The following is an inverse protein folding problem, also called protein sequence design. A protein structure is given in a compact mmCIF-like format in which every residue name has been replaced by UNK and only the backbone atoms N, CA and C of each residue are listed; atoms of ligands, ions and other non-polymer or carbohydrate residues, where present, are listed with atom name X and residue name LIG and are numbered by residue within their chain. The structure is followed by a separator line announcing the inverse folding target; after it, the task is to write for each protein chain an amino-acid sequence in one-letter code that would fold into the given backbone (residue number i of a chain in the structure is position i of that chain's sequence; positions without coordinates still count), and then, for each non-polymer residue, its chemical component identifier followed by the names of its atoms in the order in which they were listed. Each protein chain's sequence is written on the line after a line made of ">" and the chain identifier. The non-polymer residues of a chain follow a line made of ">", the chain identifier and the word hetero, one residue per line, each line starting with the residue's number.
data_IF_159932374225
#
_entry.id   IF_159932374225
#
_cell.length_a   1.000
_cell.length_b   1.000
_cell.length_c   1.000
_cell.angle_alpha   90.00
_cell.angle_beta   90.00
_cell.angle_gamma   90.00
#
_symmetry.space_group_name_H-M   'P 1'
#
loop_
_entity.id
_entity.type
_entity.pdbx_description
1 polymer ?
#
# COMPACT_ATOMS: atom_id res chain seq x y z
N UNK A 1 17.10 10.04 1.29
CA UNK A 1 17.52 8.05 1.03
C UNK A 1 16.54 8.20 0.18
N UNK A 2 16.70 7.09 -0.56
CA UNK A 2 15.55 6.68 -2.05
C UNK A 2 14.38 5.74 -1.02
N UNK A 3 14.84 4.82 -0.44
CA UNK A 3 14.00 4.26 0.28
C UNK A 3 12.43 4.66 1.12
N UNK A 4 13.06 6.09 2.03
CA UNK A 4 12.21 6.62 2.82
C UNK A 4 11.55 7.86 1.82
N UNK A 5 12.07 8.16 0.84
CA UNK A 5 11.36 8.64 -0.20
C UNK A 5 10.37 7.90 -1.14
N UNK A 6 10.82 7.07 -1.50
CA UNK A 6 9.64 6.12 -1.79
C UNK A 6 8.28 5.78 -0.76
N UNK A 7 9.10 5.27 0.27
CA UNK A 7 7.89 4.84 1.38
C UNK A 7 6.83 5.78 1.78
N UNK A 8 7.52 7.39 1.81
CA UNK A 8 6.70 8.68 2.52
C UNK A 8 5.64 8.53 1.19
N UNK A 9 6.22 8.84 -0.36
CA UNK A 9 5.03 9.11 -1.32
C UNK A 9 3.80 8.14 -1.40
N UNK A 10 3.98 6.79 -0.84
CA UNK A 10 3.35 5.69 -1.23
C UNK A 10 2.12 6.04 0.47
N UNK A 11 2.55 6.25 1.61
CA UNK A 11 2.00 6.68 2.52
C UNK A 11 0.95 8.04 2.66
N UNK A 12 1.61 9.12 1.43
CA UNK A 12 0.70 9.94 1.18
C UNK A 12 -0.31 9.73 -0.06
N UNK A 13 0.43 8.57 -0.92
CA UNK A 13 -1.00 7.97 -1.49
C UNK A 13 -2.37 7.39 -1.01
N UNK A 14 -1.78 6.21 0.44
CA UNK A 14 -3.11 5.65 0.99
C UNK A 14 -3.40 6.58 2.40
N UNK A 15 -3.30 8.00 2.40
CA UNK A 15 -3.71 9.23 3.02
C UNK A 15 -4.74 9.51 2.55
N UNK A 16 -4.59 10.04 0.79
CA UNK A 16 -5.64 9.88 -0.14
C UNK A 16 -6.68 8.98 -0.80
N UNK A 17 -6.56 7.75 0.09
CA UNK A 17 -7.33 6.62 -0.40
C UNK A 17 -8.50 6.43 0.71
N UNK A 18 -7.78 6.34 2.16
CA UNK A 18 -8.63 6.95 2.89
C UNK A 18 -9.30 7.71 3.34
N UNK A 19 -9.15 8.98 2.29
CA UNK A 19 -9.97 10.26 2.66
C UNK A 19 -10.97 9.77 1.52
N UNK A 20 -11.02 9.41 0.56
CA UNK A 20 -11.56 9.03 -0.06
C UNK A 20 -13.07 8.46 0.09
N UNK A 21 -12.86 6.75 0.61
CA UNK A 21 -13.50 6.51 1.64
C UNK A 21 -14.05 6.79 2.47
N UNK A 22 -13.42 7.45 3.45
CA UNK A 22 -13.96 8.30 4.55
C UNK A 22 -15.06 9.10 3.98
N UNK A 23 -15.10 9.75 2.71
CA UNK A 23 -15.99 10.75 2.66
C UNK A 23 -17.52 9.72 2.08
N UNK A 24 -17.10 8.87 1.39
CA UNK A 24 -17.77 8.04 0.59
C UNK A 24 -18.79 7.42 1.85
N UNK A 25 -18.25 7.08 3.44
CA UNK A 25 -18.91 6.29 4.20
C UNK A 25 -20.27 7.61 4.91
N UNK A 26 -19.19 8.68 4.97
CA UNK A 26 -19.87 9.86 5.40
C UNK A 26 -21.50 10.62 4.52
N UNK A 27 -20.94 10.19 3.01
CA UNK A 27 -22.23 10.33 2.65
C UNK A 27 -22.95 9.80 2.25
N UNK A 28 -22.72 8.53 2.43
CA UNK A 28 -23.60 7.37 3.03
C UNK A 28 -24.60 7.18 4.44
N UNK A 29 -24.62 8.27 5.01
CA UNK A 29 -24.47 8.58 6.63
C UNK A 29 -23.48 7.58 7.61
N UNK A 30 -23.03 6.92 7.15
CA UNK A 30 -22.25 6.30 8.04
C UNK A 30 -21.63 6.97 9.33
N UNK A 31 -20.83 6.11 10.18
CA UNK A 31 -20.35 6.14 11.10
C UNK A 31 -18.69 5.03 10.94
N UNK A 32 -17.67 6.32 10.34
CA UNK A 32 -16.22 5.26 10.75
C UNK A 32 -15.88 5.39 11.54
N UNK A 33 -15.21 3.96 11.64
CA UNK A 33 -14.22 3.36 12.59
C UNK A 33 -12.62 3.29 11.73
N UNK A 34 -12.42 4.47 12.95
CA UNK A 34 -10.29 4.93 12.59
C UNK A 34 -9.40 4.35 13.50
N UNK A 35 -9.87 3.31 14.04
CA UNK A 35 -9.12 2.65 14.65
C UNK A 35 -8.05 1.92 14.56
N UNK A 36 -6.97 2.08 14.37
CA UNK A 36 -5.73 1.43 14.10
C UNK A 36 -6.07 -0.31 14.80
N UNK A 37 -6.10 -1.30 13.94
CA UNK A 37 -5.48 -2.53 14.00
C UNK A 37 -3.99 -2.07 14.57
N UNK A 38 -4.05 -3.92 15.44
CA UNK A 38 -2.79 -3.79 16.38
C UNK A 38 -1.68 -4.19 15.15
N UNK A 39 -0.59 -3.73 15.35
CA UNK A 39 0.74 -3.71 13.82
C UNK A 39 1.90 -3.69 14.94
N UNK A 40 3.09 -4.58 14.65
CA UNK A 40 4.32 -5.03 15.22
C UNK A 40 5.37 -4.71 13.28
N UNK A 41 6.42 -3.65 13.71
CA UNK A 41 7.32 -3.18 12.35
C UNK A 41 7.88 -3.69 12.82
N UNK A 42 8.75 -3.58 11.01
CA UNK A 42 9.78 -4.77 10.80
C UNK A 42 10.92 -4.12 11.30
N UNK A 43 12.08 -4.95 11.79
CA UNK A 43 13.30 -4.21 12.54
C UNK A 43 14.36 -4.37 11.58
N UNK A 44 14.10 -4.99 10.66
CA UNK A 44 15.55 -4.92 9.39
C UNK A 44 14.41 -4.48 7.88
N UNK A 45 15.71 -3.58 7.11
CA UNK A 45 14.78 -3.24 5.55
C UNK A 45 14.09 -4.74 5.06
N UNK A 46 14.38 -5.71 4.89
CA UNK A 46 13.67 -6.69 4.20
C UNK A 46 12.60 -7.35 4.74
N UNK A 47 12.58 -7.22 6.52
CA UNK A 47 11.02 -7.72 6.89
C UNK A 47 10.28 -6.03 6.49
N UNK A 48 10.79 -4.87 6.21
CA UNK A 48 9.61 -4.01 6.83
C UNK A 48 9.53 -4.13 5.27
N UNK A 49 10.19 -4.55 3.63
CA UNK A 49 9.17 -4.37 2.75
C UNK A 49 8.50 -5.89 2.41
N UNK A 50 8.75 -7.11 3.33
CA UNK A 50 7.89 -8.25 3.56
C UNK A 50 6.55 -7.92 4.28
N UNK A 51 6.97 -7.15 5.20
CA UNK A 51 5.51 -6.62 5.71
C UNK A 51 4.31 -5.72 5.18
N UNK A 52 4.79 -4.63 4.47
CA UNK A 52 4.39 -3.76 3.25
C UNK A 52 3.55 -5.00 2.74
N UNK A 53 4.67 -5.59 1.65
CA UNK A 53 3.62 -6.55 0.81
C UNK A 53 3.01 -7.40 1.12
N UNK A 54 2.90 -7.87 2.39
CA UNK A 54 2.08 -8.57 2.93
C UNK A 54 0.86 -8.15 3.28
N UNK A 55 1.00 -6.68 3.49
CA UNK A 55 -0.34 -5.64 3.84
C UNK A 55 -0.95 -5.41 2.69
N UNK A 56 -0.20 -5.48 1.58
CA UNK A 56 -0.99 -4.85 0.71
C UNK A 56 -1.72 -6.05 -0.28
N UNK A 57 -1.24 -7.57 0.00
CA UNK A 57 -1.82 -8.88 -0.63
C UNK A 57 -3.07 -9.22 0.36
N UNK A 58 -3.40 -8.36 1.39
CA UNK A 58 -4.43 -8.60 2.06
C UNK A 58 -5.41 -7.26 2.29
N UNK A 59 -5.08 -5.86 1.52
CA UNK A 59 -5.72 -4.62 1.01
C UNK A 59 -6.21 -5.42 -0.35
N UNK A 60 -5.63 -5.53 -1.35
CA UNK A 60 -6.28 -6.21 -2.59
C UNK A 60 -7.53 -7.51 -2.24
N UNK A 61 -7.25 -8.04 -1.44
CA UNK A 61 -8.13 -9.35 -1.24
C UNK A 61 -9.86 -8.42 -0.41
N UNK A 62 -9.53 -7.79 -0.05
CA UNK A 62 -10.38 -6.91 0.98
C UNK A 62 -11.00 -5.90 0.04
N UNK A 63 -9.85 -5.04 -0.98
CA UNK A 63 -10.72 -4.31 -2.10
C UNK A 63 -11.82 -5.50 -2.74
N UNK A 64 -11.14 -6.90 -3.62
CA UNK A 64 -11.82 -7.41 -4.27
C UNK A 64 -13.29 -7.84 -3.74
N UNK A 65 -12.72 -8.04 -2.55
CA UNK A 65 -14.11 -8.71 -1.85
C UNK A 65 -15.55 -8.00 -1.11
N UNK A 66 -14.88 -6.34 -1.14
CA UNK A 66 -15.90 -5.19 -0.78
C UNK A 66 -16.85 -4.60 -2.35
N UNK A 67 -14.97 -4.72 -3.55
CA UNK A 67 -16.20 -4.22 -4.70
C UNK A 67 -16.95 -5.60 -5.52
N UNK A 68 -17.10 -6.59 -5.01
CA UNK A 68 -18.25 -7.47 -5.06
C UNK A 68 -19.47 -7.05 -4.33
N UNK A 69 -19.40 -7.37 -3.30
CA UNK A 69 -20.48 -6.48 -2.47
C UNK A 69 -21.03 -5.41 -3.23
N UNK A 70 -20.28 -4.47 -3.49
CA UNK A 70 -20.85 -3.18 -4.65
C UNK A 70 -21.84 -3.80 -5.54
N UNK A 71 -20.85 -4.62 -6.08
CA UNK A 71 -21.89 -4.76 -7.33
C UNK A 71 -23.06 -5.86 -7.08
N UNK A 72 -23.19 -6.48 -6.33
CA UNK A 72 -24.39 -7.21 -5.43
C UNK A 72 -25.08 -5.87 -5.01
N UNK A 73 -24.79 -5.23 -4.39
CA UNK A 73 -25.82 -4.10 -3.88
C UNK A 73 -25.99 -2.85 -4.78
N UNK A 74 -25.00 -3.39 -6.15
CA UNK A 74 -25.68 -1.96 -7.30
C UNK A 74 -24.95 -0.56 -7.30
N UNK A 75 -24.11 -0.47 -5.87
CA UNK A 75 -23.48 0.53 -5.73
C UNK A 75 -22.31 0.93 -6.91
N UNK A 76 -22.58 1.21 -7.60
CA UNK A 76 -21.28 1.40 -8.55
C UNK A 76 -20.37 2.69 -8.18
N UNK A 77 -20.56 3.40 -7.71
CA UNK A 77 -19.99 4.68 -7.23
C UNK A 77 -18.63 4.21 -6.11
N UNK A 78 -19.34 3.54 -4.98
CA UNK A 78 -18.18 2.81 -4.27
C UNK A 78 -17.48 1.80 -5.28
N UNK A 79 -17.93 0.94 -5.36
CA UNK A 79 -17.23 -0.26 -6.80
C UNK A 79 -15.97 1.02 -7.36
N UNK A 80 -16.15 2.07 -8.04
CA UNK A 80 -15.48 2.34 -8.88
C UNK A 80 -14.13 3.38 -7.97
N UNK A 81 -14.55 3.76 -6.84
CA UNK A 81 -13.45 4.35 -5.77
C UNK A 81 -12.50 3.13 -5.39
N UNK A 82 -13.36 2.20 -4.76
CA UNK A 82 -12.42 1.18 -4.38
C UNK A 82 -11.55 0.03 -5.59
N UNK A 83 -11.81 0.51 -7.02
CA UNK A 83 -11.34 -0.02 -7.97
C UNK A 83 -9.80 0.92 -8.25
N UNK A 84 -10.16 2.33 -8.08
CA UNK A 84 -8.91 2.82 -8.18
C UNK A 84 -7.55 2.76 -7.35
N UNK A 85 -8.49 2.12 -5.98
CA UNK A 85 -7.26 1.79 -5.18
C UNK A 85 -6.84 0.49 -5.62
N UNK A 86 -7.55 -0.53 -6.04
CA UNK A 86 -6.87 -1.49 -6.22
C UNK A 86 -6.12 -1.63 -7.22
N UNK A 87 -6.06 -0.50 -8.30
CA UNK A 87 -5.00 -0.55 -9.25
C UNK A 87 -3.73 0.06 -8.66
N UNK A 88 -3.40 1.07 -7.80
CA UNK A 88 -2.70 1.44 -7.56
C UNK A 88 -1.66 0.47 -6.30
N UNK A 89 -2.74 -0.31 -5.30
CA UNK A 89 -1.92 -0.97 -4.65
C UNK A 89 -1.31 -2.63 -5.31
N UNK A 90 -1.72 -3.02 -6.65
CA UNK A 90 -1.67 -3.87 -7.62
C UNK A 90 -0.54 -3.42 -8.61
N UNK A 91 -0.40 -2.23 -8.95
CA UNK A 91 0.24 -2.60 -10.76
C UNK A 91 1.71 -1.28 -9.80
N UNK A 92 1.51 -0.51 -8.72
CA UNK A 92 2.58 0.55 -8.16
C UNK A 92 3.16 -0.10 -6.93
N UNK A 93 1.87 -0.26 -5.76
CA UNK A 93 2.81 -0.88 -4.47
C UNK A 93 3.55 -2.30 -4.24
N UNK A 94 2.81 -3.08 -4.29
CA UNK A 94 3.01 -4.74 -4.38
C UNK A 94 4.05 -4.68 -5.54
N UNK A 95 3.83 -4.57 -6.46
CA UNK A 95 4.70 -4.89 -8.17
C UNK A 95 6.29 -4.71 -7.53
N UNK A 96 6.15 -3.09 -7.25
CA UNK A 96 7.53 -2.47 -6.37
C UNK A 96 8.36 -3.35 -5.73
N UNK A 97 7.63 -3.26 -4.68
CA UNK A 97 7.62 -3.82 -3.48
C UNK A 97 8.21 -5.49 -3.76
N UNK A 98 7.64 -6.57 -4.49
CA UNK A 98 8.01 -7.37 -5.43
C UNK A 98 9.42 -7.41 -5.78
N UNK A 99 9.81 -6.48 -6.82
CA UNK A 99 10.73 -6.21 -7.38
C UNK A 99 12.06 -5.34 -6.68
N UNK A 100 11.43 -5.09 -5.64
CA UNK A 100 13.03 -4.85 -4.39
C UNK A 100 12.98 -6.17 -3.73
N UNK A 101 12.13 -7.10 -3.14
CA UNK A 101 12.85 -7.73 -2.81
C UNK A 101 13.66 -8.90 -3.98
N UNK A 102 13.02 -9.56 -5.09
CA UNK A 102 13.69 -9.97 -6.52
C UNK A 102 14.79 -8.98 -6.42
N UNK A 103 14.95 -8.03 -6.37
CA UNK A 103 16.12 -7.50 -6.37
C UNK A 103 17.62 -7.23 -5.34
N UNK A 104 17.34 -7.93 -3.75
CA UNK A 104 17.73 -8.01 -2.79
C UNK A 104 18.16 -9.67 -3.01
N UNK A 105 17.44 -10.41 -3.29
CA UNK A 105 17.66 -12.13 -3.91
C UNK A 105 18.73 -11.99 -4.96
N UNK A 106 18.84 -10.99 -5.61
CA UNK A 106 20.07 -10.89 -7.03
C UNK A 106 21.13 -10.56 -6.62
N UNK A 107 21.14 -9.69 -5.68
CA UNK A 107 22.53 -8.61 -5.66
C UNK A 107 22.81 -9.00 -4.06
N UNK A 108 22.01 -9.19 -3.29
CA UNK A 108 22.42 -9.59 -1.72
C UNK A 108 21.65 -7.96 -1.31
N UNK A 109 21.73 -7.92 0.37
CA UNK A 109 21.41 -7.23 0.82
C UNK A 109 22.51 -5.99 0.72
N UNK A 110 23.32 -6.14 1.06
CA UNK A 110 24.89 -5.18 1.11
C UNK A 110 24.54 -4.12 0.12
N UNK A 111 24.45 -4.65 -1.69
CA UNK A 111 24.98 -3.69 -2.68
C UNK A 111 24.14 -3.25 -2.63
N UNK A 112 22.71 -4.21 -2.37
CA UNK A 112 21.11 -3.20 -2.21
C UNK A 112 20.89 -1.71 -1.47
N UNK A 113 21.45 -1.80 -0.31
CA UNK A 113 21.47 -0.66 0.52
C UNK A 113 22.52 0.44 -0.21
N UNK A 114 23.74 -0.01 -0.69
CA UNK A 114 24.30 1.14 -1.45
C UNK A 114 23.28 1.45 -2.56
N UNK A 115 23.03 0.74 -3.29
CA UNK A 115 21.83 1.70 -4.56
C UNK A 115 20.61 2.44 -4.00
N UNK A 116 20.42 2.37 -2.58
CA UNK A 116 19.82 2.87 -2.03
C UNK A 116 20.27 4.23 -1.36
N UNK A 117 20.98 4.25 -1.29
CA UNK A 117 22.00 5.21 -0.79
C UNK A 117 22.15 7.07 -1.39
N UNK A 118 22.05 8.04 -1.16
CA UNK A 118 22.25 8.96 -2.10
C UNK A 118 23.70 9.00 -2.34
N UNK A 119 24.66 9.21 -3.16
CA UNK A 119 26.15 9.71 -3.41
C UNK A 119 26.41 10.16 -2.37
N UNK A 120 27.50 10.23 -1.76
CA UNK A 120 28.26 11.11 -0.76
C UNK A 120 28.60 12.50 -1.56
N UNK A 121 27.97 13.55 -1.25
CA UNK A 121 28.67 14.62 -2.13
C UNK A 121 29.66 15.07 -1.61
N UNK A 122 30.23 14.99 -2.45
CA UNK A 122 32.11 15.12 -2.81
C UNK A 122 32.29 16.46 -2.58
#
# INVERSE_FOLDING_TARGET
>A
MRLYERIGHEMEEETAHADAILRRLLMLEAKPDMRPHAFEPGETVVEMLKKDLATEYSVQANLKAAMALCEEKKDYVSRDILLAQLRDTEEDHAYWLEKQLGLIDLIGLQNYLQTQSSPASA
#
